data_IF_568181035128
#
_entry.id   IF_568181035128
#
_cell.length_a   1.000
_cell.length_b   1.000
_cell.length_c   1.000
_cell.angle_alpha   90.00
_cell.angle_beta   90.00
_cell.angle_gamma   90.00
#
_symmetry.space_group_name_H-M   'P 1'
#
loop_
_entity.id
_entity.type
_entity.pdbx_description
1 polymer ?
#
# COMPACT_ATOMS: atom_id res chain seq x y z
N UNK A 1 16.45 37.37 24.71
CA UNK A 1 16.30 36.85 23.84
C UNK A 1 15.99 35.37 24.08
N UNK A 2 14.65 35.23 24.25
CA UNK A 2 14.17 33.86 24.42
C UNK A 2 13.39 33.06 23.49
N UNK A 3 13.83 31.72 23.13
CA UNK A 3 13.50 31.14 21.80
C UNK A 3 12.04 30.52 22.45
N UNK A 4 11.21 30.96 21.11
CA UNK A 4 10.23 30.32 20.54
C UNK A 4 10.05 28.71 20.51
N UNK A 5 9.66 27.82 21.73
CA UNK A 5 10.06 26.81 21.41
C UNK A 5 9.10 26.08 20.23
N UNK A 6 9.03 25.59 18.87
CA UNK A 6 8.01 25.09 18.24
C UNK A 6 7.14 23.95 18.67
N UNK A 7 6.17 24.22 19.22
CA UNK A 7 4.83 23.37 19.81
C UNK A 7 4.86 22.41 18.15
N UNK A 8 5.79 21.19 18.39
CA UNK A 8 5.15 19.87 17.54
C UNK A 8 3.60 19.83 17.63
N UNK A 9 2.67 20.55 17.11
CA UNK A 9 1.76 20.25 16.72
C UNK A 9 1.29 18.64 16.82
N UNK A 10 1.72 17.62 17.16
CA UNK A 10 1.60 16.10 17.60
C UNK A 10 -0.38 16.22 17.09
N UNK A 11 -0.86 15.94 15.98
CA UNK A 11 -2.44 15.14 16.11
C UNK A 11 -2.26 14.17 16.96
N UNK A 12 -2.94 14.93 18.29
CA UNK A 12 -3.18 13.89 19.80
C UNK A 12 -4.52 13.17 19.20
N UNK A 13 -4.20 11.74 18.74
CA UNK A 13 -5.33 10.64 17.91
C UNK A 13 -6.04 10.06 19.18
N UNK A 14 -7.04 9.99 19.22
CA UNK A 14 -7.72 9.49 20.18
C UNK A 14 -8.14 8.15 20.27
N UNK A 15 -8.02 7.19 21.11
CA UNK A 15 -7.95 5.98 21.45
C UNK A 15 -9.06 5.80 20.64
N UNK A 16 -10.08 5.88 20.60
CA UNK A 16 -11.05 5.53 19.60
C UNK A 16 -10.61 5.40 17.91
N UNK A 17 -10.09 6.97 17.02
CA UNK A 17 -9.85 6.96 15.94
C UNK A 17 -7.92 5.98 16.49
N UNK A 18 -7.26 5.43 16.50
CA UNK A 18 -6.09 4.66 16.97
C UNK A 18 -6.85 3.19 16.47
N UNK A 19 -8.15 2.90 17.43
CA UNK A 19 -8.63 1.71 17.58
C UNK A 19 -9.49 1.19 16.02
N UNK A 20 -10.42 2.07 15.46
CA UNK A 20 -11.09 2.43 14.17
C UNK A 20 -9.81 1.96 13.05
N UNK A 21 -8.69 2.93 13.06
CA UNK A 21 -7.64 2.99 12.33
C UNK A 21 -6.55 1.20 12.09
N UNK A 22 -6.95 0.75 13.31
CA UNK A 22 -6.69 -0.46 13.24
C UNK A 22 -7.60 -1.75 13.35
N UNK A 23 -8.64 -1.38 13.18
CA UNK A 23 -9.85 -2.76 13.10
C UNK A 23 -10.12 -1.96 11.53
N UNK A 24 -9.64 -1.13 10.27
CA UNK A 24 -9.59 -1.04 9.11
C UNK A 24 -8.28 -2.08 8.58
N UNK A 25 -7.43 -2.08 9.16
CA UNK A 25 -5.88 -2.58 9.13
C UNK A 25 -6.00 -3.93 8.74
N UNK A 26 -6.68 -4.17 10.03
CA UNK A 26 -6.71 -5.28 9.91
C UNK A 26 -7.76 -6.34 9.07
N UNK A 27 -8.78 -5.81 8.31
CA UNK A 27 -9.48 -6.31 7.37
C UNK A 27 -8.72 -6.38 6.44
N UNK A 28 -7.67 -5.56 6.15
CA UNK A 28 -7.09 -4.95 4.87
C UNK A 28 -5.95 -6.43 4.62
N UNK A 29 -5.40 -7.02 5.79
CA UNK A 29 -4.33 -7.94 6.07
C UNK A 29 -5.42 -9.34 5.95
N UNK A 30 -4.24 -9.88 4.87
CA UNK A 30 -4.86 -11.41 4.08
C UNK A 30 -4.41 -12.50 5.34
N UNK A 31 -3.31 -11.95 6.06
CA UNK A 31 -2.96 -12.96 6.59
C UNK A 31 -3.68 -13.10 8.44
N UNK A 32 -3.55 -11.85 9.00
CA UNK A 32 -4.65 -11.49 9.78
C UNK A 32 -6.07 -12.10 10.14
N UNK A 33 -6.92 -11.88 8.80
CA UNK A 33 -8.07 -12.56 8.63
C UNK A 33 -8.09 -13.79 8.36
N UNK A 34 -7.15 -14.77 8.48
CA UNK A 34 -6.69 -16.48 8.40
C UNK A 34 -6.41 -16.71 9.93
N UNK A 35 -6.44 -15.91 10.89
CA UNK A 35 -5.83 -16.37 12.39
C UNK A 35 -6.78 -15.36 13.05
N UNK A 36 -8.10 -15.04 12.86
CA UNK A 36 -9.05 -14.58 13.42
C UNK A 36 -9.52 -14.50 15.06
N UNK A 37 -8.67 -15.75 15.42
CA UNK A 37 -9.21 -15.86 17.05
C UNK A 37 -7.87 -15.32 18.29
N UNK A 38 -6.90 -14.97 17.36
CA UNK A 38 -5.83 -14.41 18.04
C UNK A 38 -5.74 -12.70 17.85
N UNK A 39 -5.56 -11.78 19.39
CA UNK A 39 -5.24 -10.69 19.85
C UNK A 39 -4.05 -10.28 19.23
N UNK A 40 -4.19 -9.56 18.18
CA UNK A 40 -2.82 -9.24 17.77
C UNK A 40 -2.30 -8.02 18.49
N UNK A 41 -1.27 -7.90 18.95
CA UNK A 41 -0.48 -6.13 19.06
C UNK A 41 -0.77 -5.14 17.85
N UNK A 42 -0.67 -4.30 18.06
CA UNK A 42 -0.73 -3.15 17.37
C UNK A 42 0.59 -2.59 16.71
N UNK A 43 1.77 -3.40 17.36
CA UNK A 43 3.37 -3.01 16.76
C UNK A 43 3.15 -3.77 15.33
N UNK A 44 2.59 -5.31 15.78
CA UNK A 44 2.68 -6.63 14.74
C UNK A 44 1.55 -6.41 13.94
N UNK A 45 0.33 -5.60 14.08
CA UNK A 45 -0.81 -4.90 12.82
C UNK A 45 0.05 -4.61 11.77
N UNK A 46 0.77 -3.27 12.52
CA UNK A 46 1.47 -1.93 11.72
C UNK A 46 2.36 -2.98 11.07
N UNK A 47 3.41 -3.66 11.16
CA UNK A 47 4.35 -4.53 11.01
C UNK A 47 3.88 -5.61 9.63
N UNK A 48 2.79 -5.94 9.58
CA UNK A 48 1.90 -6.82 8.95
C UNK A 48 1.26 -6.06 7.67
N UNK A 49 1.00 -4.51 7.86
CA UNK A 49 0.85 -3.34 7.11
C UNK A 49 1.63 -3.15 6.39
N UNK A 50 2.15 -2.63 7.15
CA UNK A 50 3.85 -1.77 5.94
C UNK A 50 4.68 -3.67 5.19
N UNK A 51 4.89 -4.71 6.14
CA UNK A 51 5.03 -5.98 5.10
C UNK A 51 4.03 -6.22 3.81
N UNK A 52 2.78 -5.73 4.03
CA UNK A 52 1.54 -6.42 3.09
C UNK A 52 1.76 -5.31 1.31
N UNK A 53 1.95 -3.84 2.10
CA UNK A 53 1.99 -2.80 1.14
C UNK A 53 3.43 -3.06 0.46
N UNK A 54 5.05 -3.06 1.26
CA UNK A 54 5.80 -4.17 0.36
C UNK A 54 5.63 -4.90 -0.94
N UNK A 55 4.93 -5.89 -0.39
CA UNK A 55 4.34 -6.95 -1.60
C UNK A 55 3.20 -6.49 -2.47
N UNK A 56 2.77 -5.58 -2.28
CA UNK A 56 1.68 -5.13 -3.24
C UNK A 56 2.78 -4.76 -4.18
N UNK A 57 3.27 -3.31 -3.89
CA UNK A 57 4.30 -2.91 -4.36
C UNK A 57 5.17 -3.54 -5.30
N UNK A 58 5.97 -4.90 -4.83
CA UNK A 58 6.30 -5.47 -5.94
C UNK A 58 5.20 -6.58 -6.67
N UNK A 59 4.42 -6.76 -6.37
CA UNK A 59 3.66 -7.10 -7.22
C UNK A 59 2.79 -6.31 -8.21
N UNK A 60 3.24 -5.63 -8.43
CA UNK A 60 2.43 -4.09 -9.32
C UNK A 60 4.27 -4.05 -9.89
N UNK A 61 5.03 -3.81 -9.46
CA UNK A 61 6.07 -3.62 -10.62
C UNK A 61 6.73 -4.63 -11.51
N UNK A 62 6.53 -6.24 -11.03
CA UNK A 62 6.52 -7.46 -11.09
C UNK A 62 5.64 -7.75 -12.59
N UNK A 63 4.76 -7.24 -12.34
CA UNK A 63 3.29 -7.13 -13.21
C UNK A 63 3.69 -6.27 -14.31
N UNK A 64 4.46 -4.85 -13.71
CA UNK A 64 4.39 -3.97 -14.89
C UNK A 64 5.60 -4.12 -15.90
N UNK A 65 6.78 -5.02 -15.31
CA UNK A 65 7.64 -5.64 -15.99
C UNK A 65 7.51 -6.68 -17.27
N UNK A 66 6.39 -7.88 -16.78
CA UNK A 66 5.96 -8.70 -17.36
C UNK A 66 4.65 -8.08 -18.62
N UNK A 67 4.32 -7.47 -18.11
CA UNK A 67 3.01 -6.18 -18.80
C UNK A 67 4.53 -5.31 -20.30
N UNK A 68 5.44 -5.30 -19.82
CA UNK A 68 6.47 -4.69 -21.00
C UNK A 68 6.73 -5.58 -21.77
N UNK A 69 7.11 -6.39 -21.05
CA UNK A 69 7.63 -8.02 -21.98
C UNK A 69 6.94 -8.37 -23.15
N UNK A 70 5.77 -8.63 -22.65
CA UNK A 70 4.99 -8.91 -23.64
C UNK A 70 3.88 -8.09 -24.87
N UNK A 71 4.26 -6.62 -24.30
CA UNK A 71 4.14 -5.68 -25.22
C UNK A 71 5.13 -5.56 -26.51
N UNK A 72 6.25 -5.69 -26.34
CA UNK A 72 7.20 -6.02 -26.71
C UNK A 72 7.63 -7.19 -27.73
N UNK A 73 6.53 -8.69 -27.28
CA UNK A 73 7.36 -9.53 -27.68
C UNK A 73 5.92 -9.84 -28.84
N UNK A 74 4.62 -9.41 -28.66
CA UNK A 74 3.84 -9.26 -29.56
C UNK A 74 3.93 -8.56 -30.90
N UNK A 75 4.12 -9.13 -31.81
CA UNK A 75 3.14 -7.88 -33.18
C UNK A 75 2.73 -7.26 -33.16
N UNK A 76 2.90 -6.21 -31.98
CA UNK A 76 1.48 -5.21 -32.32
C UNK A 76 1.74 -4.08 -32.99
N UNK A 77 1.12 -3.91 -33.87
CA UNK A 77 1.47 -2.64 -34.62
C UNK A 77 1.59 -1.45 -33.51
N UNK A 78 2.25 -0.21 -34.42
CA UNK A 78 3.25 0.73 -33.49
C UNK A 78 1.64 1.79 -33.15
N UNK A 79 0.52 1.88 -33.61
CA UNK A 79 -0.69 2.47 -33.56
C UNK A 79 -1.24 1.69 -32.28
N UNK A 80 -1.55 0.19 -32.26
CA UNK A 80 -2.26 -0.21 -31.07
C UNK A 80 -1.35 -0.36 -29.78
N UNK A 81 0.24 0.13 -29.86
CA UNK A 81 1.15 0.06 -28.72
C UNK A 81 0.73 1.50 -28.18
N UNK A 82 0.80 2.76 -28.63
CA UNK A 82 0.50 3.89 -28.70
C UNK A 82 -0.93 3.99 -27.95
N UNK A 83 -1.84 3.08 -28.01
CA UNK A 83 -3.45 3.05 -27.51
C UNK A 83 -3.33 2.50 -25.67
N UNK A 84 -2.78 1.67 -25.62
CA UNK A 84 -2.69 0.58 -24.68
C UNK A 84 -1.53 1.74 -23.85
N UNK A 85 -0.32 2.16 -24.28
CA UNK A 85 0.20 3.31 -23.28
C UNK A 85 -1.02 4.72 -22.55
N UNK A 86 -1.14 5.08 -23.72
CA UNK A 86 -1.95 6.36 -23.33
C UNK A 86 -3.22 5.51 -22.14
N UNK A 87 -3.62 4.12 -22.49
CA UNK A 87 -4.67 3.46 -21.31
C UNK A 87 -3.85 3.19 -20.08
N UNK A 88 -2.73 2.98 -20.05
CA UNK A 88 -1.98 2.37 -18.78
C UNK A 88 -1.62 3.63 -17.70
N UNK A 89 -1.33 4.96 -18.98
CA UNK A 89 -0.86 6.52 -17.95
C UNK A 89 -2.03 7.62 -17.38
N UNK A 90 -3.25 7.02 -17.56
CA UNK A 90 -4.54 7.34 -17.05
C UNK A 90 -4.54 6.79 -15.46
#
# INVERSE_FOLDING_TARGET
MSGQRSSTTGLKLTENEINDLVSRLQVLLPHLNQRTNSKHSLSKILQETCSHIRRLQKEVDDLGERLALLMDSMDISDVDRRVLENFLQQ
#
